data_IF_797426156931
#
_entry.id   IF_797426156931
#
_cell.length_a   1.000
_cell.length_b   1.000
_cell.length_c   1.000
_cell.angle_alpha   90.00
_cell.angle_beta   90.00
_cell.angle_gamma   90.00
#
_symmetry.space_group_name_H-M   'P 1'
#
loop_
_entity.id
_entity.type
_entity.pdbx_description
1 polymer ?
#
# COMPACT_ATOMS: atom_id res chain seq x y z
N UNK A 1 -6.05 -2.92 -10.73
CA UNK A 1 -6.27 -1.85 -9.72
C UNK A 1 -7.61 -1.94 -9.68
N UNK A 2 -7.75 -1.31 -8.08
CA UNK A 2 -9.11 -1.26 -7.95
C UNK A 2 -9.97 0.20 -8.05
N UNK A 3 -8.83 1.06 -8.26
CA UNK A 3 -8.75 2.43 -8.22
C UNK A 3 -7.69 3.17 -9.30
N UNK A 4 -8.94 3.55 -10.64
CA UNK A 4 -7.40 3.63 -11.25
C UNK A 4 -7.04 5.17 -11.78
N UNK A 5 -5.61 5.25 -12.33
CA UNK A 5 -5.08 6.09 -12.30
C UNK A 5 -4.68 6.74 -10.96
N UNK A 6 -4.87 5.93 -9.69
CA UNK A 6 -4.86 6.78 -8.29
C UNK A 6 -3.10 6.94 -7.99
N UNK A 7 -1.93 6.19 -8.48
CA UNK A 7 -0.91 5.95 -7.95
C UNK A 7 0.22 5.79 -9.27
N UNK A 8 1.12 5.85 -9.82
CA UNK A 8 2.42 5.09 -10.32
C UNK A 8 3.42 4.93 -9.39
N UNK A 9 3.94 3.78 -10.29
CA UNK A 9 5.09 3.23 -9.12
C UNK A 9 6.45 3.68 -9.91
N UNK A 10 7.21 4.75 -9.51
CA UNK A 10 8.13 5.55 -9.45
C UNK A 10 9.80 5.00 -9.42
N UNK A 11 9.56 3.89 -8.43
CA UNK A 11 10.80 3.04 -8.82
C UNK A 11 10.31 1.49 -7.68
N UNK A 12 10.86 0.81 -7.78
CA UNK A 12 10.93 -0.13 -6.99
C UNK A 12 12.35 -0.76 -6.99
N UNK A 13 12.74 -1.75 -6.05
CA UNK A 13 13.71 -2.81 -5.63
C UNK A 13 13.32 -3.79 -4.71
N UNK A 14 14.68 -4.52 -4.64
CA UNK A 14 14.67 -5.46 -3.00
C UNK A 14 15.84 -5.32 -2.73
N UNK A 15 15.99 -5.33 -1.22
CA UNK A 15 17.38 -5.29 -0.59
C UNK A 15 17.49 -6.23 0.74
N UNK A 16 18.53 -7.25 0.48
CA UNK A 16 17.45 -8.96 1.41
C UNK A 16 16.92 -8.91 1.37
N UNK A 17 15.76 -9.33 2.07
CA UNK A 17 14.61 -9.87 2.27
C UNK A 17 13.44 -8.63 2.08
N UNK A 18 13.26 -7.37 1.98
CA UNK A 18 12.44 -6.75 1.92
C UNK A 18 12.57 -5.84 0.58
N UNK A 19 11.34 -5.80 0.21
CA UNK A 19 10.79 -5.34 -1.10
C UNK A 19 10.61 -3.63 -1.09
N UNK A 20 11.29 -2.81 -1.47
CA UNK A 20 11.04 -0.89 -2.10
C UNK A 20 9.88 -1.07 -2.70
N UNK A 21 9.23 -0.37 -2.78
CA UNK A 21 8.28 -0.15 -3.89
C UNK A 21 7.96 1.42 -3.52
N UNK A 22 8.52 2.88 -4.32
CA UNK A 22 7.97 4.17 -4.23
C UNK A 22 6.71 4.65 -5.08
N UNK A 23 5.91 4.70 -4.32
CA UNK A 23 4.69 5.36 -5.21
C UNK A 23 4.55 6.68 -5.08
N UNK A 24 3.89 7.14 -6.73
CA UNK A 24 3.98 9.15 -6.42
C UNK A 24 1.89 8.60 -6.74
N UNK A 25 1.02 9.21 -5.77
CA UNK A 25 -0.34 9.51 -5.25
C UNK A 25 -0.33 10.51 -5.88
N UNK A 26 -1.38 10.39 -6.88
CA UNK A 26 -2.55 11.48 -7.51
C UNK A 26 -3.05 11.70 -6.84
N UNK A 27 -2.84 13.36 -6.43
CA UNK A 27 -3.47 13.97 -5.37
C UNK A 27 -4.62 14.84 -5.87
N UNK A 28 -5.11 14.36 -7.31
CA UNK A 28 -5.95 15.25 -7.97
C UNK A 28 -6.88 13.62 -8.11
N UNK A 29 -6.54 12.87 -7.83
CA UNK A 29 -7.82 11.77 -7.71
C UNK A 29 -9.10 11.68 -7.24
N UNK A 30 -10.17 11.40 -7.86
CA UNK A 30 -11.56 11.42 -7.47
C UNK A 30 -12.28 11.16 -6.15
N UNK A 31 -11.37 10.06 -5.87
CA UNK A 31 -11.59 9.68 -4.46
C UNK A 31 -11.59 10.89 -3.23
N UNK A 32 -10.54 11.80 -3.16
CA UNK A 32 -10.12 13.05 -2.51
C UNK A 32 -11.46 13.96 -2.59
N UNK A 33 -12.46 14.17 -3.27
CA UNK A 33 -13.10 14.73 -3.19
C UNK A 33 -14.01 14.11 -2.34
N UNK A 34 -14.03 12.65 -2.00
CA UNK A 34 -15.08 12.34 -1.03
C UNK A 34 -14.61 11.98 -0.03
N UNK A 35 -13.30 12.29 0.70
CA UNK A 35 -12.42 11.54 1.47
C UNK A 35 -11.16 12.38 1.40
N UNK A 36 -11.41 13.48 2.36
CA UNK A 36 -12.86 14.58 2.96
C UNK A 36 -13.10 15.55 1.88
N UNK A 37 -13.94 16.23 1.49
CA UNK A 37 -14.20 17.58 1.30
C UNK A 37 -13.78 18.57 2.19
N UNK A 38 -12.99 19.54 1.02
CA UNK A 38 -11.90 20.31 1.46
C UNK A 38 -11.02 20.07 2.55
N UNK A 39 -10.66 18.91 2.54
CA UNK A 39 -9.37 17.79 3.10
C UNK A 39 -9.39 16.27 2.81
N UNK A 40 -8.75 16.58 2.17
CA UNK A 40 -8.01 15.14 1.32
C UNK A 40 -7.30 14.92 1.90
N UNK A 41 -7.81 13.50 2.30
CA UNK A 41 -6.82 12.03 3.09
C UNK A 41 -7.24 10.79 2.32
N UNK A 42 -5.71 10.41 2.25
CA UNK A 42 -5.94 8.91 1.42
C UNK A 42 -6.63 7.87 2.47
N UNK A 43 -7.80 7.18 2.22
CA UNK A 43 -8.51 6.21 3.20
C UNK A 43 -7.43 5.35 3.88
N UNK A 44 -7.83 4.63 4.47
CA UNK A 44 -6.36 3.81 5.45
C UNK A 44 -7.06 2.28 4.53
N UNK A 45 -8.29 1.99 4.24
CA UNK A 45 -8.13 0.56 3.23
C UNK A 45 -7.63 0.64 1.94
N UNK A 46 -7.62 1.77 1.23
CA UNK A 46 -6.61 2.45 0.01
C UNK A 46 -5.08 2.17 -0.26
N UNK A 47 -4.50 2.86 1.58
CA UNK A 47 -3.25 1.96 1.79
C UNK A 47 -2.89 0.73 2.04
N UNK A 48 -4.05 0.00 2.94
CA UNK A 48 -3.98 -1.83 2.63
C UNK A 48 -4.39 -2.33 1.46
N UNK A 49 -4.73 -1.69 0.56
CA UNK A 49 -4.81 -1.84 -1.39
C UNK A 49 -3.75 -1.68 -1.93
N UNK A 50 -3.21 -0.93 -1.99
CA UNK A 50 -1.63 -1.03 -2.13
C UNK A 50 -0.14 -1.84 -1.79
N UNK A 51 -0.61 -2.17 -0.82
CA UNK A 51 0.48 -3.85 -0.24
C UNK A 51 -0.20 -5.09 -1.21
N UNK A 52 -1.69 -5.07 -1.31
CA UNK A 52 -2.32 -6.26 -1.98
C UNK A 52 -1.72 -5.65 -3.06
N UNK A 53 -1.74 -4.92 -4.15
CA UNK A 53 -1.18 -4.28 -5.21
C UNK A 53 -0.12 -4.83 -5.56
N UNK A 54 1.03 -4.63 -5.01
CA UNK A 54 2.26 -4.64 -4.69
C UNK A 54 2.89 -6.01 -4.57
N UNK A 55 2.16 -7.05 -3.79
CA UNK A 55 2.14 -8.41 -3.34
C UNK A 55 1.58 -9.31 -4.99
N UNK A 56 0.96 -8.46 -5.42
CA UNK A 56 0.04 -9.07 -6.87
C UNK A 56 1.26 -8.94 -8.14
N UNK A 57 1.74 -7.77 -8.33
CA UNK A 57 2.76 -7.37 -8.80
C UNK A 57 4.31 -8.40 -8.43
N UNK A 58 4.55 -8.85 -7.64
CA UNK A 58 6.15 -9.29 -7.31
C UNK A 58 5.47 -10.96 -7.61
N UNK A 59 4.50 -11.38 -7.45
CA UNK A 59 4.19 -12.59 -7.15
C UNK A 59 3.49 -13.15 -8.89
N UNK A 60 3.47 -11.78 -9.63
CA UNK A 60 2.62 -11.97 -10.69
C UNK A 60 1.57 -12.57 -10.75
N UNK A 61 0.50 -12.60 -10.00
CA UNK A 61 -0.93 -13.12 -9.44
C UNK A 61 -2.06 -12.45 -8.95
N UNK A 62 -3.14 -12.73 -8.81
CA UNK A 62 -4.40 -11.98 -8.46
C UNK A 62 -4.41 -12.72 -6.67
N UNK A 63 -4.68 -12.21 -5.62
CA UNK A 63 -4.36 -12.16 -4.51
C UNK A 63 -6.13 -11.57 -3.46
N UNK A 64 -6.56 -12.81 -2.74
CA UNK A 64 -7.71 -12.05 -1.96
C UNK A 64 -7.13 -12.30 -0.11
N UNK A 65 -7.22 -10.96 0.11
CA UNK A 65 -7.29 -10.71 1.93
C UNK A 65 -7.83 -12.14 2.14
N UNK A 66 -7.15 -12.64 2.77
CA UNK A 66 -8.08 -13.84 3.90
C UNK A 66 -8.32 -13.36 5.67
N UNK A 67 -7.51 -12.93 5.73
CA UNK A 67 -7.20 -11.82 7.29
C UNK A 67 -6.08 -10.51 7.32
N UNK A 68 -6.42 -9.97 7.89
CA UNK A 68 -5.63 -8.70 8.35
C UNK A 68 -5.08 -9.17 10.19
N UNK A 69 -4.33 -9.35 10.15
CA UNK A 69 -3.77 -9.88 11.86
C UNK A 69 -3.36 -8.89 12.47
N UNK A 70 -2.95 -7.52 11.73
CA UNK A 70 -2.66 -6.46 12.28
C UNK A 70 -2.35 -5.29 11.52
N UNK A 71 -3.59 -4.15 11.74
CA UNK A 71 -3.39 -2.51 10.75
C UNK A 71 -3.14 -1.66 12.12
N UNK A 72 -2.39 -0.80 11.68
CA UNK A 72 -1.84 0.67 12.13
C UNK A 72 -2.01 1.49 11.77
N UNK A 73 -2.95 2.59 11.56
CA UNK A 73 -2.67 3.68 11.34
C UNK A 73 -2.05 4.90 12.04
N UNK A 74 -0.82 4.81 11.92
CA UNK A 74 -0.36 6.22 12.59
C UNK A 74 -0.19 7.08 12.47
N UNK A 75 -0.25 7.95 11.11
CA UNK A 75 -0.31 9.04 10.88
C UNK A 75 -1.39 9.29 9.38
N UNK A 76 -1.77 10.20 9.15
CA UNK A 76 -2.63 11.06 8.41
C UNK A 76 -1.87 11.13 7.20
N UNK A 77 -2.06 10.71 5.96
CA UNK A 77 -1.49 10.50 4.58
C UNK A 77 -2.30 11.99 3.98
N UNK A 78 -1.88 12.80 3.64
CA UNK A 78 -2.07 13.95 2.63
C UNK A 78 -1.61 13.96 1.56
N UNK A 79 -1.98 13.70 0.27
CA UNK A 79 -1.11 13.92 -1.40
C UNK A 79 -0.85 15.03 -1.56
N UNK A 80 -1.36 15.82 -0.89
CA UNK A 80 -1.01 17.48 -1.39
C UNK A 80 -0.25 18.19 -0.27
N UNK A 81 0.48 17.44 0.72
CA UNK A 81 1.90 17.61 1.39
C UNK A 81 2.87 16.87 1.07
N UNK A 82 2.68 15.59 0.97
CA UNK A 82 3.24 14.87 0.43
C UNK A 82 3.13 13.75 -0.21
N UNK A 83 3.17 13.73 -2.18
CA UNK A 83 2.64 12.81 -2.82
C UNK A 83 3.76 11.73 -3.29
N UNK A 84 4.84 11.61 -2.34
CA UNK A 84 5.69 10.32 -2.10
C UNK A 84 5.39 9.36 -1.45
N UNK A 85 5.10 7.84 -1.42
CA UNK A 85 4.32 7.12 -0.42
C UNK A 85 5.66 5.64 -0.63
N UNK A 86 6.33 5.33 -0.15
CA UNK A 86 7.28 4.25 0.20
C UNK A 86 6.98 2.97 0.86
N UNK A 87 6.85 2.10 0.31
CA UNK A 87 6.16 0.74 0.95
C UNK A 87 7.49 -0.15 1.05
N UNK A 88 7.35 -0.70 2.37
CA UNK A 88 8.60 -1.79 2.79
C UNK A 88 7.73 -2.72 2.73
N UNK A 89 7.99 -3.66 2.23
CA UNK A 89 7.41 -5.10 2.49
C UNK A 89 8.15 -6.61 2.67
N UNK A 90 7.94 -7.32 3.40
CA UNK A 90 8.42 -8.94 3.70
C UNK A 90 7.09 -9.66 3.55
N UNK A 91 7.46 -10.63 2.01
CA UNK A 91 6.65 -11.54 2.03
C UNK A 91 7.16 -12.87 2.15
N UNK A 92 6.30 -13.71 2.63
CA UNK A 92 6.53 -15.56 2.72
C UNK A 92 5.22 -15.98 1.99
N UNK A 93 6.09 -16.54 0.57
CA UNK A 93 4.90 -17.58 0.46
C UNK A 93 4.89 -19.09 1.04
N UNK A 94 3.81 -19.51 1.13
CA UNK A 94 3.35 -21.36 1.46
C UNK A 94 2.53 -21.52 0.97
N UNK A 95 2.71 -22.04 -0.10
CA UNK A 95 1.98 -22.69 -0.78
C UNK A 95 1.00 -21.66 -1.83
N UNK A 96 -0.29 -21.86 -1.67
CA UNK A 96 -1.00 -20.47 -2.26
C UNK A 96 -1.42 -19.59 -1.32
N UNK A 97 -0.97 -19.68 0.10
CA UNK A 97 -0.53 -18.44 0.62
C UNK A 97 0.13 -17.17 0.67
N UNK A 98 0.25 -15.86 1.29
CA UNK A 98 1.49 -14.77 1.09
C UNK A 98 0.68 -14.21 2.30
N UNK A 99 2.18 -13.97 3.49
CA UNK A 99 1.81 -14.05 4.44
C UNK A 99 2.99 -12.23 3.84
N UNK A 100 2.05 -11.16 4.36
CA UNK A 100 2.73 -9.90 4.18
C UNK A 100 2.69 -9.43 5.42
N UNK A 101 4.14 -8.76 5.79
CA UNK A 101 4.38 -7.48 6.91
C UNK A 101 4.64 -6.01 5.94
N UNK A 102 4.33 -5.29 5.90
CA UNK A 102 4.64 -3.83 5.72
C UNK A 102 4.48 -3.13 6.32
N UNK A 103 5.12 -1.39 5.94
CA UNK A 103 4.80 -0.71 6.46
C UNK A 103 5.48 0.58 5.33
N UNK A 104 4.04 1.37 5.01
CA UNK A 104 3.79 2.52 4.47
C UNK A 104 4.83 3.47 5.55
N UNK A 105 5.85 4.24 4.68
CA UNK A 105 5.84 5.76 4.95
C UNK A 105 5.98 7.06 4.00
N UNK A 106 5.99 7.85 4.81
CA UNK A 106 6.32 9.39 4.06
C UNK A 106 7.50 10.04 4.40
N UNK A 107 7.54 11.81 3.81
CA UNK A 107 8.75 12.34 4.30
C UNK A 107 8.85 12.19 5.67
N UNK A 108 7.81 12.48 5.94
CA UNK A 108 7.66 12.52 7.88
C UNK A 108 7.74 11.45 8.53
N UNK A 109 7.32 10.35 8.20
CA UNK A 109 7.45 8.94 9.14
C UNK A 109 6.71 8.12 8.73
N UNK A 110 6.46 7.11 9.50
CA UNK A 110 5.58 5.74 9.21
C UNK A 110 3.85 6.82 8.89
N UNK A 111 3.46 5.89 7.74
CA UNK A 111 1.65 6.15 7.57
C UNK A 111 1.05 4.89 8.47
N UNK A 112 1.60 3.87 8.09
CA UNK A 112 0.91 2.64 8.59
C UNK A 112 1.33 1.22 8.65
N UNK A 113 1.15 0.27 9.37
CA UNK A 113 1.92 -1.12 9.39
C UNK A 113 0.72 -1.78 9.65
N UNK A 114 0.78 -3.06 8.49
CA UNK A 114 0.26 -4.08 8.29
C UNK A 114 0.89 -5.29 8.13
N UNK A 115 0.24 -6.41 8.93
CA UNK A 115 0.34 -7.62 9.01
C UNK A 115 -0.97 -8.62 8.40
N UNK A 116 -0.87 -9.42 7.67
CA UNK A 116 -1.91 -9.72 6.65
C UNK A 116 -1.60 -11.09 6.33
N UNK A 117 -2.62 -11.71 5.87
CA UNK A 117 -2.41 -13.29 5.05
C UNK A 117 -3.15 -12.72 3.75
N UNK A 118 -2.81 -13.12 2.83
CA UNK A 118 -3.69 -13.15 0.84
C UNK A 118 -3.42 -14.59 0.97
N UNK A 119 -4.73 -15.05 -0.05
CA UNK A 119 -4.56 -16.29 -0.51
C UNK A 119 -4.41 -16.13 -2.31
N UNK A 120 -3.68 -16.94 -2.78
CA UNK A 120 -3.79 -16.67 -4.78
C UNK A 120 -5.32 -17.11 -4.71
N UNK A 121 -5.64 -16.43 -5.97
CA UNK A 121 -7.02 -16.83 -7.04
C UNK A 121 -6.26 -16.76 -8.51
#
# INVERSE_FOLDING_TARGET
MILKDFYEVSDNGKTEDVYLTTLKVNKEHEIFKGHFPNRPVTPGVVLMQLFKEEAERIFKRKLQLVRADNVKFIAVFDPNQDEELQLESQLEENGEFIKLKGVAKNSRGIVLKISSLYKSI
#
